data_IF_244914030187
#
_entry.id   IF_244914030187
#
_cell.length_a   1.000
_cell.length_b   1.000
_cell.length_c   1.000
_cell.angle_alpha   90.00
_cell.angle_beta   90.00
_cell.angle_gamma   90.00
#
_symmetry.space_group_name_H-M   'P 1'
#
loop_
_entity.id
_entity.type
_entity.pdbx_description
1 polymer ?
#
# COMPACT_ATOMS: atom_id res chain seq x y z
N UNK A 1 1.20 -13.97 -1.18
CA UNK A 1 0.15 -13.23 -0.08
C UNK A 1 -1.07 -13.73 0.14
N UNK A 2 -1.05 -14.94 0.43
CA UNK A 2 -2.15 -15.63 0.21
C UNK A 2 -3.59 -15.17 1.14
N UNK A 3 -3.29 -14.58 2.47
CA UNK A 3 -4.35 -14.13 3.00
C UNK A 3 -5.19 -13.06 2.78
N UNK A 4 -4.19 -12.04 2.83
CA UNK A 4 -4.83 -10.70 1.95
C UNK A 4 -5.42 -11.29 0.73
N UNK A 5 -5.85 -11.51 -0.07
CA UNK A 5 -6.22 -11.86 -1.95
C UNK A 5 -7.43 -13.07 -1.26
N UNK A 6 -7.09 -13.92 -0.51
CA UNK A 6 -8.20 -15.34 0.07
C UNK A 6 -9.21 -15.18 1.03
N UNK A 7 -8.50 -14.22 1.97
CA UNK A 7 -9.49 -14.67 3.33
C UNK A 7 -9.84 -13.05 3.55
N UNK A 8 -8.89 -12.23 3.83
CA UNK A 8 -9.17 -10.76 4.23
C UNK A 8 -9.90 -9.84 3.61
N UNK A 9 -9.48 -9.58 2.01
CA UNK A 9 -10.21 -9.22 0.76
C UNK A 9 -11.78 -10.06 0.81
N UNK A 10 -12.14 -10.69 0.22
CA UNK A 10 -13.23 -11.80 0.21
C UNK A 10 -14.24 -11.39 1.62
N UNK A 11 -13.76 -11.53 2.57
CA UNK A 11 -14.60 -11.44 3.63
C UNK A 11 -14.89 -10.00 4.24
N UNK A 12 -13.79 -9.01 3.61
CA UNK A 12 -13.90 -7.30 3.82
C UNK A 12 -15.30 -7.22 3.10
N UNK A 13 -15.34 -7.52 2.01
CA UNK A 13 -16.68 -7.57 0.79
C UNK A 13 -18.10 -7.80 1.46
N UNK A 14 -18.04 -9.21 1.80
CA UNK A 14 -19.29 -9.24 2.55
C UNK A 14 -19.89 -8.77 3.77
N UNK A 15 -18.67 -8.31 4.27
CA UNK A 15 -18.75 -7.52 5.84
C UNK A 15 -18.57 -6.01 6.12
N UNK A 16 -18.44 -5.21 4.98
CA UNK A 16 -17.90 -3.78 4.71
C UNK A 16 -18.73 -2.84 6.03
N UNK A 17 -20.09 -3.02 5.77
CA UNK A 17 -20.52 -2.20 7.28
C UNK A 17 -20.11 -2.72 8.29
N UNK A 18 -19.56 -3.69 8.71
CA UNK A 18 -19.38 -3.97 9.98
C UNK A 18 -18.21 -3.82 10.58
N UNK A 19 -16.68 -3.91 9.51
CA UNK A 19 -15.87 -4.16 9.55
C UNK A 19 -15.14 -2.32 9.66
N UNK A 20 -14.42 -2.21 10.64
CA UNK A 20 -13.49 -0.95 10.44
C UNK A 20 -11.86 -1.27 10.12
N UNK A 21 -11.51 -1.18 8.88
CA UNK A 21 -10.24 -2.09 8.66
C UNK A 21 -9.70 -0.89 8.36
N UNK A 22 -8.23 -0.73 8.76
CA UNK A 22 -6.86 -0.18 8.45
C UNK A 22 -5.60 -0.73 7.71
N UNK A 23 -5.63 -0.60 6.46
CA UNK A 23 -4.09 -1.57 5.90
C UNK A 23 -3.05 -0.47 6.25
N UNK A 24 -2.00 -1.18 6.48
CA UNK A 24 -0.67 -0.39 6.89
C UNK A 24 0.79 -1.47 5.82
N UNK A 25 0.57 -1.22 4.59
CA UNK A 25 1.73 -1.63 3.93
C UNK A 25 2.90 -1.16 4.41
N UNK A 26 3.47 -2.05 5.29
CA UNK A 26 5.07 -1.98 6.33
C UNK A 26 5.72 -3.38 6.41
N UNK A 27 4.90 -4.00 6.81
CA UNK A 27 4.85 -5.54 6.61
C UNK A 27 6.56 -6.12 7.75
N UNK A 28 7.34 -6.56 7.02
CA UNK A 28 8.68 -6.54 7.64
C UNK A 28 10.07 -5.91 6.88
N UNK A 29 9.20 -4.53 6.48
CA UNK A 29 10.16 -3.79 6.34
C UNK A 29 11.43 -3.36 7.72
N UNK A 30 12.02 -2.30 8.04
CA UNK A 30 13.12 -2.10 8.72
C UNK A 30 13.44 -0.20 8.44
N UNK A 31 13.68 0.18 9.43
CA UNK A 31 14.49 1.90 9.23
C UNK A 31 16.07 1.66 9.34
N UNK A 32 16.63 2.41 9.14
CA UNK A 32 18.07 2.72 9.36
C UNK A 32 18.09 4.16 9.79
N UNK A 33 18.37 4.16 10.73
CA UNK A 33 18.12 5.93 11.01
C UNK A 33 20.08 5.98 11.61
N UNK A 34 20.33 7.11 10.41
CA UNK A 34 22.17 7.56 11.41
C UNK A 34 22.15 9.21 11.57
N UNK A 35 22.56 9.68 12.41
CA UNK A 35 22.72 11.19 12.54
C UNK A 35 23.26 11.57 11.24
N UNK A 36 22.27 13.02 11.37
CA UNK A 36 22.55 13.74 10.10
C UNK A 36 22.32 13.07 8.76
N UNK A 37 21.56 11.95 8.80
CA UNK A 37 21.36 11.42 7.30
C UNK A 37 20.14 10.64 6.89
N UNK A 38 19.18 11.12 5.86
CA UNK A 38 17.56 10.74 5.79
C UNK A 38 17.90 8.95 6.34
N UNK A 39 16.08 8.83 6.53
CA UNK A 39 16.51 7.59 6.97
C UNK A 39 16.14 6.50 6.05
N UNK A 40 16.97 5.39 5.56
CA UNK A 40 16.74 4.22 5.03
C UNK A 40 16.06 3.51 4.98
N UNK A 41 15.19 3.01 3.92
CA UNK A 41 14.50 1.64 3.96
C UNK A 41 14.37 0.84 3.84
N UNK A 42 14.28 -0.24 4.32
CA UNK A 42 14.64 -1.64 3.76
C UNK A 42 13.64 -2.43 3.77
N UNK A 43 13.30 -3.64 2.72
CA UNK A 43 12.68 -4.18 2.70
C UNK A 43 12.96 -6.19 2.77
N UNK A 44 12.55 -6.85 3.20
CA UNK A 44 12.96 -8.26 3.04
C UNK A 44 12.95 -8.90 1.64
N UNK A 45 12.62 -8.54 0.41
CA UNK A 45 12.54 -9.06 -1.02
C UNK A 45 13.14 -7.88 -1.92
N UNK A 46 13.65 -6.90 -0.96
CA UNK A 46 14.77 -5.92 -1.70
C UNK A 46 13.67 -4.66 -2.43
N UNK A 47 14.46 -3.51 -3.01
CA UNK A 47 13.70 -1.95 -3.52
C UNK A 47 12.04 -2.22 -4.28
N UNK A 48 12.16 -3.58 -4.76
CA UNK A 48 10.68 -3.19 -5.65
C UNK A 48 9.78 -3.98 -4.95
N UNK A 49 9.58 -4.45 -3.36
CA UNK A 49 8.46 -4.70 -2.44
C UNK A 49 8.34 -3.25 -1.94
N UNK A 50 9.77 -2.20 -1.51
CA UNK A 50 9.66 -1.28 -0.77
C UNK A 50 8.90 -0.04 -1.62
N UNK A 51 8.54 -0.05 -2.92
CA UNK A 51 8.57 0.61 -4.40
C UNK A 51 7.09 -0.32 -4.00
N UNK A 52 6.55 -0.88 -3.84
CA UNK A 52 5.24 -1.61 -4.22
C UNK A 52 4.65 -1.26 -2.24
N UNK A 53 4.90 -1.39 -1.64
CA UNK A 53 4.65 -0.74 -0.45
C UNK A 53 4.35 0.59 -0.38
N UNK A 54 5.16 1.56 -0.38
CA UNK A 54 5.32 3.05 -1.18
C UNK A 54 3.89 3.25 -1.30
N UNK A 55 3.71 2.28 -3.11
CA UNK A 55 2.78 2.26 -3.88
C UNK A 55 1.24 1.84 -3.51
N UNK A 56 1.28 0.73 -2.51
CA UNK A 56 -0.37 0.79 -1.64
C UNK A 56 -0.38 1.65 -0.78
N UNK A 57 0.42 2.63 0.17
CA UNK A 57 0.35 3.20 0.87
C UNK A 57 -0.78 4.69 0.20
N UNK A 58 -0.47 4.97 -0.94
CA UNK A 58 -0.39 6.16 -1.74
C UNK A 58 -1.63 5.69 -2.00
N UNK A 59 -2.45 4.67 -2.86
CA UNK A 59 -3.57 4.53 -2.53
C UNK A 59 -4.32 4.27 -2.06
N UNK A 60 -4.12 3.83 -0.72
CA UNK A 60 -4.89 3.46 0.69
C UNK A 60 -4.97 5.23 1.07
N UNK A 61 -3.85 6.14 0.83
CA UNK A 61 -4.28 7.55 1.40
C UNK A 61 -4.86 8.38 0.46
N UNK A 62 -4.82 8.07 -0.99
CA UNK A 62 -5.80 9.34 -2.36
C UNK A 62 -7.69 8.39 -2.54
N UNK A 63 -7.32 7.58 -1.71
CA UNK A 63 -8.69 6.65 -1.71
C UNK A 63 -9.46 5.51 -0.80
N UNK A 64 -10.77 6.22 -1.18
CA UNK A 64 -11.75 5.78 0.26
C UNK A 64 -11.63 4.00 0.04
N UNK A 65 -11.88 3.18 1.12
CA UNK A 65 -11.24 2.07 1.32
C UNK A 65 -11.77 1.17 0.74
N UNK A 66 -12.63 1.64 0.28
CA UNK A 66 -14.28 0.81 -1.16
C UNK A 66 -13.47 0.58 -2.16
N UNK A 67 -13.23 1.82 -2.55
CA UNK A 67 -11.85 2.06 -4.01
C UNK A 67 -10.67 1.24 -3.87
N UNK A 68 -9.99 1.40 -2.80
CA UNK A 68 -8.60 1.16 -2.40
C UNK A 68 -8.10 0.19 -2.42
N UNK A 69 -9.22 -0.74 -1.42
CA UNK A 69 -8.90 -2.38 -1.42
C UNK A 69 -9.34 -3.04 -2.91
N UNK A 70 -9.71 -3.22 -3.67
CA UNK A 70 -9.72 -3.84 -5.12
C UNK A 70 -8.40 -3.67 -5.62
N UNK A 71 -8.05 -2.81 -5.90
CA UNK A 71 -7.20 -2.30 -6.26
C UNK A 71 -5.64 -2.54 -5.60
N UNK A 72 -5.50 -2.46 -4.32
CA UNK A 72 -4.31 -3.03 -3.41
C UNK A 72 -4.61 -4.58 -3.88
N UNK A 73 -5.73 -5.48 -3.56
CA UNK A 73 -5.92 -6.61 -3.50
C UNK A 73 -5.37 -7.57 -5.44
N UNK A 74 -5.74 -6.37 -6.16
CA UNK A 74 -5.15 -6.88 -7.56
C UNK A 74 -3.19 -6.78 -7.61
N UNK A 75 -2.84 -5.74 -7.32
CA UNK A 75 -1.50 -5.79 -6.88
C UNK A 75 -0.49 -6.80 -5.77
N UNK A 76 -1.63 -6.86 -4.59
CA UNK A 76 -0.86 -8.40 -3.92
C UNK A 76 -1.25 -9.63 -4.42
N UNK A 77 -1.65 -9.61 -5.95
CA UNK A 77 -1.78 -11.05 -6.69
C UNK A 77 -0.45 -11.85 -6.71
N UNK A 78 0.62 -10.63 -7.32
CA UNK A 78 2.10 -11.26 -7.61
C UNK A 78 2.80 -10.09 -7.84
N UNK A 79 4.00 -10.39 -7.70
CA UNK A 79 5.51 -9.31 -8.00
C UNK A 79 5.60 -8.25 -9.49
N UNK A 80 4.54 -9.47 -10.37
CA UNK A 80 4.13 -8.90 -11.61
C UNK A 80 2.93 -8.37 -12.39
N UNK A 81 2.06 -7.96 -11.42
CA UNK A 81 0.77 -6.98 -10.94
C UNK A 81 1.01 -5.54 -12.20
N UNK A 82 0.44 -5.79 -12.89
CA UNK A 82 0.53 -4.04 -13.46
C UNK A 82 -0.34 -3.00 -12.87
N UNK A 83 -0.39 -2.12 -12.38
CA UNK A 83 -0.74 -0.33 -11.63
C UNK A 83 -1.79 -0.30 -12.33
N UNK A 84 -1.73 -0.01 -13.75
CA UNK A 84 -2.24 0.22 -14.59
C UNK A 84 -3.67 -0.29 -15.03
N UNK A 85 -3.66 -1.65 -14.94
CA UNK A 85 -4.88 -2.52 -15.35
C UNK A 85 -5.08 -2.64 -13.93
N UNK A 86 -4.84 -3.06 -12.71
CA UNK A 86 -5.25 -2.80 -11.53
C UNK A 86 -6.19 -1.32 -11.09
N UNK A 87 -5.94 -0.23 -11.72
CA UNK A 87 -6.32 1.35 -11.19
C UNK A 87 -7.15 0.99 -12.57
N UNK A 88 -7.43 0.67 -13.67
CA UNK A 88 -8.04 1.02 -14.81
C UNK A 88 -10.02 1.39 -14.31
N UNK A 89 -10.51 0.39 -13.52
CA UNK A 89 -12.07 0.78 -12.66
C UNK A 89 -12.19 2.02 -12.48
N UNK A 90 -11.20 2.57 -11.56
CA UNK A 90 -10.75 3.79 -11.21
C UNK A 90 -9.71 4.73 -11.84
N UNK A 91 -9.94 5.09 -12.65
CA UNK A 91 -9.09 5.89 -13.61
C UNK A 91 -8.50 6.91 -13.36
N UNK A 92 -9.93 8.16 -12.79
CA UNK A 92 -9.76 9.14 -12.17
C UNK A 92 -8.51 9.25 -11.22
N UNK A 93 -8.64 8.39 -10.27
CA UNK A 93 -7.27 8.58 -8.96
C UNK A 93 -5.75 8.04 -9.87
N UNK A 94 -5.60 8.04 -10.61
CA UNK A 94 -4.33 7.47 -11.36
C UNK A 94 -3.49 8.30 -11.00
N UNK A 95 -3.59 9.85 -11.57
CA UNK A 95 -3.26 10.83 -11.48
C UNK A 95 -2.68 11.42 -10.30
N UNK A 96 -3.43 11.12 -9.08
CA UNK A 96 -3.48 11.28 -8.04
C UNK A 96 -3.00 10.61 -6.78
N UNK A 97 -3.01 9.04 -7.14
CA UNK A 97 -2.08 8.24 -6.45
C UNK A 97 -0.79 8.44 -5.83
N UNK A 98 0.85 8.79 -6.37
CA UNK A 98 1.60 9.30 -5.80
C UNK A 98 2.30 10.11 -7.40
N UNK A 99 2.53 11.63 -6.78
CA UNK A 99 2.85 12.42 -7.20
C UNK A 99 4.35 11.98 -6.12
N UNK A 100 5.58 11.77 -7.11
CA UNK A 100 7.07 11.97 -6.89
C UNK A 100 7.04 12.57 -6.19
N UNK A 101 7.88 12.23 -4.87
CA UNK A 101 8.95 12.88 -4.15
C UNK A 101 8.20 13.22 -2.95
N UNK A 102 7.13 13.16 -2.72
CA UNK A 102 6.56 13.66 -1.08
C UNK A 102 5.68 12.40 -0.01
N UNK A 103 5.83 11.25 -0.45
CA UNK A 103 4.59 10.11 0.50
C UNK A 103 5.41 9.43 0.93
N UNK A 104 6.59 8.87 0.15
CA UNK A 104 6.97 7.46 0.60
C UNK A 104 7.50 8.08 2.19
N UNK A 105 8.12 8.86 2.80
CA UNK A 105 8.53 9.25 3.99
C UNK A 105 7.49 9.44 5.31
N UNK A 106 6.49 10.48 4.73
CA UNK A 106 5.38 10.46 5.70
C UNK A 106 4.24 9.43 5.94
N UNK A 107 4.30 8.75 5.20
CA UNK A 107 3.20 8.22 5.34
C UNK A 107 3.54 6.20 6.09
N UNK A 108 4.82 6.08 5.97
CA UNK A 108 5.42 5.00 6.65
C UNK A 108 5.73 5.51 8.17
N UNK A 109 6.75 6.42 8.25
CA UNK A 109 6.68 7.51 9.50
C UNK A 109 5.20 7.61 10.32
N UNK A 110 4.57 7.96 9.77
CA UNK A 110 3.52 8.22 10.53
C UNK A 110 2.52 7.03 11.08
N UNK A 111 2.29 5.96 10.07
CA UNK A 111 2.00 4.69 10.79
C UNK A 111 2.76 3.96 11.66
N UNK A 112 4.06 4.58 11.83
CA UNK A 112 4.96 3.74 13.00
C UNK A 112 4.51 4.23 14.20
N UNK A 113 4.63 5.99 14.32
CA UNK A 113 4.89 6.87 15.54
C UNK A 113 3.25 7.45 15.93
N UNK A 114 2.30 6.47 15.48
CA UNK A 114 0.95 6.75 16.36
C UNK A 114 0.29 5.03 16.83
#
# INVERSE_FOLDING_TARGET
MVFFTHQLYPCWLRHENEMKLRLVPFGKAWVEEQPNEPPKFHCQHGPQECQLNVLHGCILNKMPLKKAFPVVACLMKNFNTNFDQCIEEHASYKNAVCRRETFALRTVLRALLN
#
